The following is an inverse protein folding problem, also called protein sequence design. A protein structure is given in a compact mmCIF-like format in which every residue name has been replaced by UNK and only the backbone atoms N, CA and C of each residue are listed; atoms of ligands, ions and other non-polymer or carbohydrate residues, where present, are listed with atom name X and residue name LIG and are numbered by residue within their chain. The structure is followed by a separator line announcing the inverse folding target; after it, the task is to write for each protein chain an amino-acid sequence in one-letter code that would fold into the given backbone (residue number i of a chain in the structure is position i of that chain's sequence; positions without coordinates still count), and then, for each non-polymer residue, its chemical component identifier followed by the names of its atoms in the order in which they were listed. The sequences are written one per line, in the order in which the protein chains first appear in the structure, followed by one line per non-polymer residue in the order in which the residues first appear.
data_IF_720149158772
#
_entry.id   IF_720149158772
#
_cell.length_a   1.000
_cell.length_b   1.000
_cell.length_c   1.000
_cell.angle_alpha   90.00
_cell.angle_beta   90.00
_cell.angle_gamma   90.00
#
_symmetry.space_group_name_H-M   'P 1'
#
loop_
_entity.id
_entity.type
_entity.pdbx_description
1 polymer ?
#
# COMPACT_ATOMS: atom_id res chain seq x y z
N UNK A 1 -13.21 -12.46 -14.70
CA UNK A 1 -14.06 -11.43 -13.57
C UNK A 1 -14.06 -10.34 -14.37
N UNK A 2 -15.22 -9.24 -14.64
CA UNK A 2 -15.71 -8.10 -15.05
C UNK A 2 -14.35 -7.02 -14.62
N UNK A 3 -13.82 -6.05 -15.40
CA UNK A 3 -12.64 -5.12 -15.28
C UNK A 3 -13.04 -3.95 -13.94
N UNK A 4 -14.15 -4.09 -13.51
CA UNK A 4 -14.74 -3.00 -12.67
C UNK A 4 -14.17 -4.08 -11.34
N UNK A 5 -14.62 -5.19 -11.66
CA UNK A 5 -14.65 -5.77 -10.00
C UNK A 5 -12.99 -5.86 -9.87
N UNK A 6 -11.99 -6.25 -11.01
CA UNK A 6 -10.78 -6.28 -10.45
C UNK A 6 -10.18 -4.76 -10.26
N UNK A 7 -10.50 -4.25 -10.68
CA UNK A 7 -10.27 -2.41 -9.92
C UNK A 7 -10.11 -1.89 -9.05
N UNK A 8 -12.06 -2.34 -8.47
CA UNK A 8 -12.58 -2.20 -6.76
C UNK A 8 -11.92 -2.92 -6.25
N UNK A 9 -11.39 -4.38 -6.24
CA UNK A 9 -10.57 -5.34 -5.63
C UNK A 9 -9.31 -4.55 -5.67
N UNK A 10 -8.32 -4.01 -6.27
CA UNK A 10 -7.16 -4.16 -5.85
C UNK A 10 -6.90 -2.30 -5.38
N UNK A 11 -8.42 -1.74 -5.75
CA UNK A 11 -8.35 -0.21 -4.75
C UNK A 11 -8.42 -0.53 -3.26
N UNK A 12 -9.25 -1.62 -3.30
CA UNK A 12 -9.33 -2.16 -1.68
C UNK A 12 -8.58 -2.68 -0.74
N UNK A 13 -6.88 -3.57 -1.55
CA UNK A 13 -5.94 -3.74 -1.54
C UNK A 13 -4.77 -2.44 -0.61
N UNK A 14 -4.75 -1.65 -2.19
CA UNK A 14 -3.97 -0.41 -2.35
C UNK A 14 -4.45 0.46 -1.00
N UNK A 15 -5.66 0.57 -0.99
CA UNK A 15 -6.82 1.78 0.09
C UNK A 15 -6.18 1.10 2.05
N UNK A 16 -6.21 -0.42 1.92
CA UNK A 16 -5.85 -1.21 3.05
C UNK A 16 -4.50 -0.78 3.27
N UNK A 17 -3.38 -1.23 2.20
CA UNK A 17 -1.97 -1.12 2.67
C UNK A 17 -1.96 0.75 2.97
N UNK A 18 -2.56 1.71 2.58
CA UNK A 18 -2.37 2.86 3.01
C UNK A 18 -2.23 3.45 4.67
N UNK A 19 -3.58 2.76 4.80
CA UNK A 19 -4.03 2.45 5.99
C UNK A 19 -3.24 1.83 7.24
N UNK A 20 -2.69 0.60 7.01
CA UNK A 20 -2.22 -0.06 7.65
C UNK A 20 -0.64 0.13 7.80
N UNK A 21 -0.43 0.73 6.55
CA UNK A 21 1.35 1.21 6.58
C UNK A 21 1.40 2.58 7.66
N UNK A 22 0.07 3.41 7.07
CA UNK A 22 0.39 4.93 8.07
C UNK A 22 0.26 4.49 9.34
N UNK A 23 -0.82 3.38 10.22
CA UNK A 23 -0.57 3.16 11.63
C UNK A 23 0.23 2.65 11.94
N UNK A 24 0.89 1.75 11.00
CA UNK A 24 1.68 0.62 11.56
C UNK A 24 3.32 1.49 11.92
N UNK A 25 3.82 2.35 11.14
CA UNK A 25 4.58 3.14 10.62
C UNK A 25 4.79 4.33 11.31
N UNK A 26 3.55 4.87 11.59
CA UNK A 26 3.66 6.25 12.24
C UNK A 26 2.79 5.98 13.35
N UNK A 27 2.43 4.97 14.56
CA UNK A 27 1.84 4.71 15.50
C UNK A 27 2.37 5.64 16.67
N UNK A 28 3.20 5.92 17.06
CA UNK A 28 4.21 7.10 18.07
C UNK A 28 3.18 8.17 17.77
N UNK A 29 3.92 8.57 16.57
CA UNK A 29 3.67 10.14 16.40
C UNK A 29 2.37 10.75 15.98
N UNK A 30 1.18 9.53 15.11
CA UNK A 30 -0.11 9.81 15.86
C UNK A 30 -1.11 9.68 16.92
N UNK A 31 -0.10 9.11 17.85
CA UNK A 31 -0.90 9.15 19.39
C UNK A 31 -0.11 10.24 20.97
N UNK A 32 1.00 10.46 19.88
CA UNK A 32 1.64 11.66 20.92
C UNK A 32 1.82 12.83 20.41
N UNK A 33 1.44 13.15 18.96
CA UNK A 33 1.57 14.37 17.74
C UNK A 33 1.11 14.45 16.90
N UNK A 34 -0.43 14.29 16.31
CA UNK A 34 -0.61 13.63 15.22
C UNK A 34 -0.85 15.15 14.46
N UNK A 35 -1.47 16.25 15.41
CA UNK A 35 -0.98 18.06 14.45
C UNK A 35 0.16 18.02 14.28
N UNK A 36 1.17 17.82 14.75
CA UNK A 36 2.44 18.04 14.07
C UNK A 36 2.64 17.31 13.42
N UNK A 37 2.59 15.84 13.43
CA UNK A 37 2.82 15.19 12.29
C UNK A 37 2.38 15.01 11.00
N UNK A 38 1.78 15.64 11.03
CA UNK A 38 0.67 16.39 9.42
C UNK A 38 1.51 17.41 9.38
N UNK A 39 1.77 18.33 9.95
CA UNK A 39 2.48 19.50 9.40
C UNK A 39 3.59 19.70 8.42
N UNK A 40 4.31 18.77 9.33
CA UNK A 40 5.73 18.20 8.75
C UNK A 40 5.72 17.22 7.56
N UNK A 41 4.50 16.87 7.09
CA UNK A 41 4.21 16.05 5.87
C UNK A 41 5.50 16.34 4.77
N UNK A 42 4.84 18.12 4.27
CA UNK A 42 5.82 18.47 3.06
C UNK A 42 7.00 18.21 3.10
N UNK A 43 7.67 18.26 4.47
CA UNK A 43 9.11 18.41 4.71
C UNK A 43 9.79 17.00 4.49
N UNK A 44 8.80 15.52 4.59
CA UNK A 44 9.19 14.24 4.32
C UNK A 44 10.06 13.95 2.90
N UNK A 45 10.70 13.33 2.87
CA UNK A 45 11.45 12.39 1.68
C UNK A 45 10.29 12.50 0.87
N UNK A 46 10.25 12.81 -0.63
CA UNK A 46 9.12 12.76 -1.38
C UNK A 46 7.87 13.67 -1.36
N UNK A 47 7.79 14.09 -0.13
CA UNK A 47 6.75 15.37 0.11
C UNK A 47 5.73 14.84 0.91
N UNK A 48 4.73 15.83 0.36
CA UNK A 48 3.10 14.94 0.75
C UNK A 48 2.61 13.97 -0.19
N UNK A 49 3.44 13.52 -1.09
CA UNK A 49 2.77 12.10 -1.84
C UNK A 49 3.84 10.78 -1.32
N UNK A 50 4.91 11.00 -0.44
CA UNK A 50 5.67 9.81 0.05
C UNK A 50 4.27 8.63 0.64
N UNK A 51 3.71 9.08 1.04
CA UNK A 51 2.68 7.99 1.72
C UNK A 51 1.65 6.88 0.47
N UNK A 52 1.61 8.16 -0.39
CA UNK A 52 0.95 7.27 -1.89
C UNK A 52 2.32 6.37 -2.23
N UNK A 53 3.29 7.09 -2.56
CA UNK A 53 5.00 6.14 -3.59
C UNK A 53 4.99 4.85 -2.57
N UNK A 54 5.44 5.19 -1.34
CA UNK A 54 5.79 3.92 -0.38
C UNK A 54 4.23 3.06 -0.61
N UNK A 55 3.21 3.29 -0.42
CA UNK A 55 1.94 2.49 -0.12
C UNK A 55 2.59 1.74 -1.81
N UNK A 56 2.45 1.87 -3.13
CA UNK A 56 2.37 1.71 -4.37
C UNK A 56 3.54 0.65 -4.15
N UNK A 57 4.98 1.21 -3.66
CA UNK A 57 6.23 0.56 -3.43
C UNK A 57 5.40 -0.91 -3.48
N UNK A 58 5.11 -1.06 -1.72
CA UNK A 58 4.28 -2.12 -1.31
C UNK A 58 3.49 -3.04 -1.76
N UNK A 59 2.57 -2.34 -2.47
CA UNK A 59 1.67 -2.98 -3.34
C UNK A 59 1.78 -4.15 -4.39
N UNK A 60 3.30 -3.18 -5.27
CA UNK A 60 3.53 -3.55 -6.11
C UNK A 60 4.89 -4.94 -5.77
N UNK A 61 5.14 -4.93 -4.80
CA UNK A 61 6.34 -5.96 -4.05
C UNK A 61 5.32 -6.98 -3.68
N UNK A 62 4.08 -6.74 -3.18
CA UNK A 62 3.10 -7.99 -2.96
C UNK A 62 2.25 -8.30 -4.32
N UNK A 63 2.14 -7.65 -5.25
CA UNK A 63 1.52 -8.26 -6.47
C UNK A 63 2.47 -8.79 -7.43
N UNK A 64 3.95 -8.64 -7.50
CA UNK A 64 4.86 -9.60 -8.41
C UNK A 64 4.90 -10.63 -7.39
N UNK A 65 4.78 -10.96 -6.08
CA UNK A 65 4.85 -12.36 -5.23
C UNK A 65 3.23 -13.39 -5.37
N UNK A 66 2.28 -12.24 -5.96
CA UNK A 66 0.88 -12.74 -6.22
C UNK A 66 1.02 -13.50 -7.62
N UNK A 67 1.64 -12.93 -8.45
CA UNK A 67 1.65 -12.92 -9.62
C UNK A 67 2.56 -14.47 -10.16
N UNK A 68 4.05 -14.13 -8.93
CA UNK A 68 4.37 -15.32 -9.74
C UNK A 68 4.19 -16.33 -8.65
N UNK A 69 3.43 -16.39 -7.70
CA UNK A 69 2.57 -17.79 -7.30
C UNK A 69 1.49 -17.91 -8.16
N UNK A 70 1.00 -17.20 -8.95
CA UNK A 70 -0.27 -17.69 -9.58
C UNK A 70 0.44 -18.78 -11.05
N UNK A 71 1.33 -17.98 -11.13
CA UNK A 71 2.50 -18.38 -12.63
C UNK A 71 3.02 -19.97 -11.97
N UNK A 72 3.37 -20.11 -10.61
CA UNK A 72 3.49 -21.78 -10.43
C UNK A 72 2.65 -22.67 -10.08
N UNK A 73 1.67 -22.05 -9.66
CA UNK A 73 0.29 -22.96 -10.05
C UNK A 73 -0.18 -23.25 -11.11
N UNK A 74 -0.29 -22.25 -11.86
CA UNK A 74 -0.64 -22.77 -13.05
C UNK A 74 0.66 -23.69 -13.91
N UNK A 75 1.77 -23.57 -13.79
CA UNK A 75 3.05 -24.86 -14.53
C UNK A 75 2.53 -26.28 -13.41
N UNK A 76 2.03 -26.25 -11.96
CA UNK A 76 1.50 -27.46 -11.86
C UNK A 76 0.49 -28.04 -11.95
N UNK A 77 -0.67 -27.58 -12.69
CA UNK A 77 -2.31 -28.05 -13.24
C UNK A 77 -1.92 -28.58 -14.50
N UNK A 78 -1.00 -28.20 -15.36
CA UNK A 78 -0.18 -29.09 -16.62
C UNK A 78 0.54 -30.30 -16.79
#
# INVERSE_FOLDING_TARGET
MAMGKIIKRELGIYLFLLIFLCVWMHYKELLSHPIEHFKHLPEAPFGLLHPLLFTFAVYCMILIVRVFIHFIRRLKRD
#
